data_IF_130262677770
#
_entry.id   IF_130262677770
#
_cell.length_a   1.000
_cell.length_b   1.000
_cell.length_c   1.000
_cell.angle_alpha   90.00
_cell.angle_beta   90.00
_cell.angle_gamma   90.00
#
_symmetry.space_group_name_H-M   'P 1'
#
loop_
_entity.id
_entity.type
_entity.pdbx_description
1 polymer ?
#
# COMPACT_ATOMS: atom_id res chain seq x y z
N UNK A 1 48.67 -8.54 -3.08
CA UNK A 1 47.65 -9.01 -1.73
C UNK A 1 46.94 -8.18 -1.67
N UNK A 2 45.54 -8.02 -2.74
CA UNK A 2 44.58 -7.24 -2.21
C UNK A 2 43.46 -8.11 -1.90
N UNK A 3 43.45 -7.06 -0.14
CA UNK A 3 42.28 -7.57 0.27
C UNK A 3 40.51 -7.08 -0.79
N UNK A 4 40.33 -8.20 -1.08
CA UNK A 4 38.49 -8.13 -1.10
C UNK A 4 37.96 -8.02 -0.17
N UNK A 5 37.65 -6.45 0.45
CA UNK A 5 36.94 -5.87 1.06
C UNK A 5 34.84 -6.55 0.95
N UNK A 6 35.10 -8.10 1.47
CA UNK A 6 33.44 -8.57 1.26
C UNK A 6 33.02 -7.54 2.02
N UNK A 7 32.23 -6.16 0.68
CA UNK A 7 31.24 -5.33 1.36
C UNK A 7 29.99 -5.88 1.69
N UNK A 8 29.64 -6.40 2.89
CA UNK A 8 28.12 -7.15 3.72
C UNK A 8 27.11 -6.84 2.99
N UNK A 9 26.27 -7.13 2.18
CA UNK A 9 24.98 -7.07 1.73
C UNK A 9 24.08 -7.07 2.15
N UNK A 10 24.31 -8.30 3.47
CA UNK A 10 23.03 -8.58 4.10
C UNK A 10 23.03 -7.77 5.22
N UNK A 11 23.74 -6.97 5.81
CA UNK A 11 23.19 -5.98 6.97
C UNK A 11 22.10 -4.89 6.07
N UNK A 12 22.94 -4.32 4.77
CA UNK A 12 22.25 -3.34 4.18
C UNK A 12 21.20 -3.61 4.02
N UNK A 13 20.66 -4.92 2.71
CA UNK A 13 19.58 -5.45 2.62
C UNK A 13 18.67 -5.15 3.73
N UNK A 14 18.81 -5.51 5.17
CA UNK A 14 17.81 -6.07 6.73
C UNK A 14 17.92 -4.50 6.51
N UNK A 15 18.64 -3.32 7.00
CA UNK A 15 18.39 -1.95 6.88
C UNK A 15 17.25 -1.48 5.88
N UNK A 16 17.11 -2.04 4.86
CA UNK A 16 16.31 -1.30 3.37
C UNK A 16 15.01 -2.17 4.30
N UNK A 17 15.06 -3.52 4.72
CA UNK A 17 13.68 -4.15 4.94
C UNK A 17 13.02 -3.24 5.91
N UNK A 18 13.46 -3.09 7.33
CA UNK A 18 13.24 -2.10 8.74
C UNK A 18 12.65 -1.02 7.98
N UNK A 19 14.01 -0.68 6.77
CA UNK A 19 13.31 1.49 6.70
C UNK A 19 11.83 1.03 5.86
N UNK A 20 11.65 0.07 5.33
CA UNK A 20 10.24 -0.15 4.13
C UNK A 20 9.19 -0.56 5.40
N UNK A 21 9.66 -1.34 6.20
CA UNK A 21 8.64 -1.93 6.97
C UNK A 21 7.53 -0.44 7.71
N UNK A 22 9.29 0.02 8.18
CA UNK A 22 8.39 1.79 9.28
C UNK A 22 7.44 2.54 8.14
N UNK A 23 8.05 2.69 6.97
CA UNK A 23 7.12 3.83 6.43
C UNK A 23 5.79 3.36 5.40
N UNK A 24 5.82 1.94 5.64
CA UNK A 24 4.34 1.30 5.58
C UNK A 24 3.78 1.11 6.62
N UNK A 25 4.12 0.87 8.44
CA UNK A 25 3.63 0.99 9.43
C UNK A 25 3.07 2.31 9.55
N UNK A 26 3.64 3.34 8.86
CA UNK A 26 3.61 4.70 9.44
C UNK A 26 1.95 4.96 8.51
N UNK A 27 2.18 4.47 7.09
CA UNK A 27 1.01 4.56 6.11
C UNK A 27 -0.28 3.94 6.95
N UNK A 28 -0.17 2.70 7.25
CA UNK A 28 -0.89 2.06 8.10
C UNK A 28 -1.59 2.72 9.49
N UNK A 29 -1.04 3.52 10.39
CA UNK A 29 -1.12 4.12 10.47
C UNK A 29 -2.22 5.54 10.75
N UNK A 30 -2.34 5.90 9.69
CA UNK A 30 -2.60 6.75 8.89
C UNK A 30 -4.00 6.38 8.69
N UNK A 31 -4.49 4.97 7.83
CA UNK A 31 -5.79 4.50 7.63
C UNK A 31 -6.17 3.82 9.30
N UNK A 32 -5.68 3.34 10.36
CA UNK A 32 -6.29 3.11 11.25
C UNK A 32 -6.71 4.35 12.12
N UNK A 33 -6.21 5.38 12.04
CA UNK A 33 -6.91 6.54 12.44
C UNK A 33 -8.22 6.83 12.00
N UNK A 34 -8.57 7.32 10.29
CA UNK A 34 -9.81 7.20 9.86
C UNK A 34 -10.49 5.70 10.01
N UNK A 35 -10.01 4.99 10.45
CA UNK A 35 -10.53 3.30 10.90
C UNK A 35 -11.62 4.15 12.08
N UNK A 36 -10.69 3.86 13.39
CA UNK A 36 -11.29 4.68 14.53
C UNK A 36 -12.38 6.11 14.57
N UNK A 37 -11.93 6.89 13.57
CA UNK A 37 -12.95 7.89 13.56
C UNK A 37 -14.59 7.64 13.10
N UNK A 38 -13.99 6.60 11.62
CA UNK A 38 -15.62 5.97 11.38
C UNK A 38 -16.08 5.10 11.58
N UNK A 39 -15.44 4.53 12.55
CA UNK A 39 -16.18 3.55 13.77
C UNK A 39 -16.99 3.76 14.91
N UNK A 40 -16.20 5.22 15.49
CA UNK A 40 -17.04 6.25 16.82
C UNK A 40 -17.67 7.09 16.07
N UNK A 41 -17.90 7.15 14.69
CA UNK A 41 -18.83 8.03 14.12
C UNK A 41 -20.30 7.14 13.76
N UNK A 42 -19.90 5.98 13.78
CA UNK A 42 -21.03 4.96 13.23
C UNK A 42 -21.79 4.17 14.41
N UNK A 43 -20.81 4.47 15.35
CA UNK A 43 -21.12 3.76 16.53
C UNK A 43 -22.48 4.56 17.08
N UNK A 44 -22.50 5.61 16.97
CA UNK A 44 -23.45 6.90 17.75
C UNK A 44 -25.08 6.64 16.91
N UNK A 45 -25.22 5.67 15.50
CA UNK A 45 -26.94 5.78 15.47
C UNK A 45 -27.03 4.73 14.17
N UNK A 46 -27.79 5.18 13.18
CA UNK A 46 -27.81 4.38 12.24
C UNK A 46 -26.89 5.00 10.94
N UNK A 47 -25.86 4.90 10.37
CA UNK A 47 -25.16 5.26 9.93
C UNK A 47 -26.24 5.61 8.19
N UNK A 48 -25.17 6.94 7.59
CA UNK A 48 -25.74 7.21 6.17
C UNK A 48 -24.29 7.52 5.56
N UNK A 49 -24.50 7.28 3.74
CA UNK A 49 -23.41 7.52 2.79
C UNK A 49 -23.17 9.34 3.60
N UNK A 50 -24.13 10.31 3.48
CA UNK A 50 -23.03 11.29 4.00
C UNK A 50 -23.01 11.41 4.96
N UNK A 51 -23.17 10.65 5.78
CA UNK A 51 -22.07 11.12 7.34
C UNK A 51 -20.77 11.40 7.11
N UNK A 52 -20.29 10.21 6.50
CA UNK A 52 -18.80 10.22 6.35
C UNK A 52 -17.95 12.36 5.71
N UNK A 53 -19.06 13.17 5.41
CA UNK A 53 -18.69 14.01 5.55
C UNK A 53 -17.83 15.02 6.53
N UNK A 54 -18.24 14.58 7.65
CA UNK A 54 -17.36 15.09 8.71
C UNK A 54 -16.48 14.78 8.84
N UNK A 55 -15.75 13.27 8.08
CA UNK A 55 -14.48 13.40 8.49
C UNK A 55 -13.49 13.75 7.44
N UNK A 56 -13.98 14.89 7.01
CA UNK A 56 -13.30 15.53 5.82
C UNK A 56 -12.26 16.55 6.70
N UNK A 57 -12.11 16.74 7.19
CA UNK A 57 -11.03 17.60 8.02
C UNK A 57 -9.58 16.59 8.47
N UNK A 58 -10.01 15.30 8.63
CA UNK A 58 -9.04 14.62 9.27
C UNK A 58 -8.74 13.83 7.56
N UNK A 59 -9.38 13.35 6.77
CA UNK A 59 -8.99 12.67 5.99
C UNK A 59 -7.91 13.82 4.82
N UNK A 60 -8.49 15.18 5.01
CA UNK A 60 -7.49 16.48 4.19
C UNK A 60 -6.55 16.19 5.39
N UNK A 61 -6.33 16.45 6.34
CA UNK A 61 -5.10 16.40 6.95
C UNK A 61 -3.96 15.45 7.17
N UNK A 62 -4.53 13.73 6.87
CA UNK A 62 -3.90 12.89 6.32
C UNK A 62 -2.32 13.03 5.61
N UNK A 63 -3.45 13.92 4.19
CA UNK A 63 -2.57 14.31 3.14
C UNK A 63 -1.28 14.63 3.54
N UNK A 64 -0.18 14.44 2.68
CA UNK A 64 1.18 15.11 2.60
C UNK A 64 2.34 14.26 2.84
N UNK A 65 3.34 14.51 2.91
CA UNK A 65 4.38 13.45 3.07
C UNK A 65 4.55 12.77 1.74
N UNK A 66 4.33 11.35 2.02
CA UNK A 66 4.06 10.08 1.09
C UNK A 66 2.85 10.18 0.99
N UNK A 67 1.85 10.43 1.71
CA UNK A 67 0.25 10.33 1.54
C UNK A 67 -0.51 11.07 0.37
N UNK A 68 -0.65 10.20 -0.66
CA UNK A 68 -0.93 11.21 -1.97
C UNK A 68 -2.66 11.18 -2.09
N UNK A 69 -2.88 9.88 -1.48
CA UNK A 69 -4.50 9.85 -1.08
C UNK A 69 -5.02 9.30 0.12
N UNK A 70 -5.68 9.84 0.87
CA UNK A 70 -6.28 8.96 1.89
C UNK A 70 -8.12 8.66 1.93
N UNK A 71 -8.83 8.41 2.89
CA UNK A 71 -10.37 8.46 2.66
C UNK A 71 -10.72 6.69 3.65
N UNK A 72 -12.20 7.11 2.94
CA UNK A 72 -13.16 5.98 3.40
C UNK A 72 -14.10 5.66 2.46
N UNK A 73 -14.22 4.26 2.32
CA UNK A 73 -15.29 3.85 1.54
C UNK A 73 -15.77 2.89 1.93
N UNK A 74 -17.46 2.75 1.85
CA UNK A 74 -17.61 1.95 2.86
C UNK A 74 -19.09 0.88 1.92
N UNK A 75 -19.33 -0.06 2.17
CA UNK A 75 -20.72 -0.98 1.71
C UNK A 75 -21.81 -0.02 1.34
N UNK A 76 -22.55 -0.50 0.96
CA UNK A 76 -23.84 -0.07 0.92
C UNK A 76 -24.54 0.56 2.77
N UNK A 77 -25.01 1.47 2.94
CA UNK A 77 -25.51 1.79 4.44
C UNK A 77 -27.10 1.66 4.32
N UNK A 78 -27.49 2.52 5.41
CA UNK A 78 -28.70 2.58 5.78
C UNK A 78 -29.37 3.31 4.69
N UNK A 79 -28.97 4.15 3.95
CA UNK A 79 -29.81 4.73 2.66
C UNK A 79 -29.36 3.79 1.70
N UNK A 80 -28.71 2.73 1.37
CA UNK A 80 -28.59 2.16 0.24
C UNK A 80 -27.71 2.08 -0.72
N UNK A 81 -27.04 3.15 -0.15
CA UNK A 81 -25.59 4.10 -1.04
C UNK A 81 -24.53 3.51 -0.10
N UNK A 82 -23.30 2.83 -1.02
CA UNK A 82 -21.59 3.37 -0.38
C UNK A 82 -21.47 4.59 -0.43
N UNK A 83 -21.15 4.74 1.05
CA UNK A 83 -20.17 6.01 1.41
C UNK A 83 -18.73 6.27 0.88
N UNK A 84 -18.24 7.66 0.02
CA UNK A 84 -17.35 7.84 -0.49
C UNK A 84 -16.51 8.86 0.06
N UNK A 85 -15.72 9.02 1.41
CA UNK A 85 -14.75 10.23 1.60
C UNK A 85 -13.38 10.07 1.20
N UNK A 86 -12.89 10.07 0.26
CA UNK A 86 -11.72 9.73 -0.32
C UNK A 86 -11.02 11.18 -0.84
N UNK A 87 -10.14 11.75 -0.44
CA UNK A 87 -9.15 12.68 -1.38
C UNK A 87 -7.87 12.46 -1.36
N UNK A 88 -7.02 13.19 -2.58
CA UNK A 88 -6.46 13.08 -3.27
C UNK A 88 -5.25 14.31 -3.07
N UNK A 89 -4.09 14.54 -3.71
CA UNK A 89 -2.76 15.21 -3.92
C UNK A 89 -2.44 15.64 -2.18
N UNK A 90 -0.82 15.07 -2.33
CA UNK A 90 -0.14 15.54 -1.10
C UNK A 90 -0.34 17.09 -1.26
N UNK A 91 -0.14 17.77 -1.90
CA UNK A 91 -0.35 19.34 -1.61
C UNK A 91 -1.62 20.10 -1.80
N UNK A 92 -1.31 20.77 -0.81
CA UNK A 92 -2.78 21.94 0.07
C UNK A 92 -3.62 22.53 -1.08
N UNK A 93 -3.03 22.64 -2.26
CA UNK A 93 -3.84 23.78 -3.38
C UNK A 93 -3.55 22.83 -4.58
N UNK A 94 -3.83 21.75 -4.67
CA UNK A 94 -4.15 20.19 -5.60
C UNK A 94 -4.86 19.59 -4.51
N UNK A 95 -5.18 19.42 -3.53
CA UNK A 95 -6.28 18.77 -2.90
C UNK A 95 -7.86 18.83 -3.46
N UNK A 96 -7.64 17.02 -4.37
CA UNK A 96 -9.32 17.29 -4.55
C UNK A 96 -9.82 15.82 -3.78
N UNK A 97 -11.30 15.91 -3.61
CA UNK A 97 -12.16 14.75 -3.59
C UNK A 97 -12.03 13.64 -4.58
N UNK A 98 -12.25 12.63 -4.19
CA UNK A 98 -12.17 11.32 -5.10
C UNK A 98 -13.58 11.58 -5.47
N UNK A 99 -14.11 11.57 -6.73
CA UNK A 99 -15.45 11.36 -7.21
C UNK A 99 -15.80 10.31 -7.77
N UNK A 100 -16.40 9.01 -7.60
CA UNK A 100 -16.83 7.55 -8.42
C UNK A 100 -18.31 7.56 -8.26
N UNK A 101 -18.63 7.18 -8.76
CA UNK A 101 -20.06 6.18 -9.05
C UNK A 101 -19.91 4.85 -8.63
N UNK A 102 -20.12 4.91 -7.55
CA UNK A 102 -20.97 3.28 -6.25
C UNK A 102 -21.77 2.72 -6.29
N UNK A 103 -22.76 3.60 -7.27
CA UNK A 103 -24.42 3.07 -7.19
C UNK A 103 -24.57 1.78 -8.70
N UNK A 104 -24.91 0.73 -8.63
CA UNK A 104 -24.78 -0.64 -9.52
C UNK A 104 -25.61 -0.36 -10.67
N UNK A 105 -26.68 0.76 -10.05
CA UNK A 105 -28.13 0.94 -11.27
C UNK A 105 -27.71 2.12 -12.37
N UNK A 106 -26.43 2.94 -11.83
CA UNK A 106 -25.74 4.15 -12.77
C UNK A 106 -24.90 3.40 -13.54
N UNK A 107 -25.01 4.33 -14.80
CA UNK A 107 -24.61 4.01 -16.58
C UNK A 107 -22.66 4.34 -16.46
N UNK A 108 -22.24 4.80 -15.41
CA UNK A 108 -21.27 5.38 -15.08
C UNK A 108 -20.64 4.06 -13.57
N UNK A 109 -20.74 3.30 -13.60
CA UNK A 109 -21.13 2.60 -12.13
C UNK A 109 -19.54 2.04 -12.02
N UNK A 110 -18.92 2.23 -10.93
CA UNK A 110 -17.23 1.67 -10.39
C UNK A 110 -17.01 0.70 -9.81
N UNK A 111 -17.18 -1.00 -9.89
CA UNK A 111 -17.72 -1.92 -9.18
C UNK A 111 -15.82 -1.64 -8.21
N UNK A 112 -15.80 -1.04 -7.13
CA UNK A 112 -15.05 -1.15 -6.20
C UNK A 112 -14.76 -2.68 -5.86
N UNK A 113 -15.57 -3.56 -5.80
CA UNK A 113 -16.21 -4.84 -4.88
C UNK A 113 -15.11 -5.83 -5.23
N UNK A 114 -14.06 -6.14 -6.28
CA UNK A 114 -13.33 -6.75 -6.85
C UNK A 114 -12.09 -6.38 -6.45
N UNK A 115 -11.91 -4.88 -6.32
CA UNK A 115 -10.02 -4.61 -6.26
C UNK A 115 -9.70 -5.54 -4.94
N UNK A 116 -8.71 -5.79 -4.79
CA UNK A 116 -7.91 -6.38 -4.04
C UNK A 116 -7.45 -5.14 -2.65
N UNK A 117 -7.49 -4.08 -2.80
CA UNK A 117 -7.83 -3.29 -1.54
C UNK A 117 -8.56 -2.96 -0.95
N UNK A 118 -9.86 -3.23 -1.36
CA UNK A 118 -11.26 -3.81 -0.91
C UNK A 118 -11.85 -5.39 -1.00
N UNK A 119 -11.24 -6.19 -1.84
CA UNK A 119 -12.24 -7.07 -1.35
C UNK A 119 -10.72 -7.79 -0.45
N UNK A 120 -10.00 -7.80 -0.32
CA UNK A 120 -8.79 -8.84 1.14
C UNK A 120 -9.38 -8.83 2.24
N UNK A 121 -9.43 -6.99 2.67
CA UNK A 121 -9.65 -6.59 3.63
C UNK A 121 -11.01 -7.37 4.45
N UNK A 122 -12.06 -6.87 3.32
CA UNK A 122 -13.49 -7.87 3.17
C UNK A 122 -13.38 -8.98 3.60
N UNK A 123 -12.90 -10.09 3.36
CA UNK A 123 -12.68 -11.65 2.87
C UNK A 123 -12.18 -11.95 3.84
N UNK A 124 -10.75 -11.30 4.60
CA UNK A 124 -9.65 -11.48 5.37
C UNK A 124 -9.86 -11.61 7.14
N UNK A 125 -10.51 -9.89 6.81
CA UNK A 125 -10.93 -9.01 8.21
C UNK A 125 -9.47 -8.43 8.45
N UNK A 126 -8.24 -8.76 7.74
CA UNK A 126 -7.24 -8.03 8.09
C UNK A 126 -6.12 -6.46 6.82
N UNK A 127 -5.58 -6.39 7.71
CA UNK A 127 -4.70 -5.04 7.23
C UNK A 127 -4.29 -5.73 5.55
N UNK A 128 -4.68 -4.96 4.14
CA UNK A 128 -3.76 -5.30 3.13
C UNK A 128 -3.05 -3.85 2.51
N UNK A 129 -2.00 -4.27 1.80
CA UNK A 129 -1.38 -3.52 0.76
C UNK A 129 -1.75 -4.31 -0.12
N UNK A 130 -2.26 -3.09 -1.29
CA UNK A 130 -2.30 -3.28 -2.84
C UNK A 130 -1.13 -2.69 -3.63
N UNK A 131 -0.31 -3.52 -4.61
CA UNK A 131 0.18 -2.89 -5.75
C UNK A 131 1.62 -3.51 -5.57
N UNK A 132 2.44 -2.76 -6.78
CA UNK A 132 2.46 -1.53 -7.32
C UNK A 132 1.44 -2.09 -8.15
N UNK A 133 0.30 -1.32 -8.86
CA UNK A 133 -1.07 -1.26 -9.72
C UNK A 133 -0.64 -0.11 -10.53
N UNK A 134 -1.45 0.13 -11.05
CA UNK A 134 -1.60 1.64 -12.39
C UNK A 134 -3.07 1.81 -12.24
N UNK A 135 -2.91 2.72 -11.24
CA UNK A 135 -4.65 3.53 -10.81
C UNK A 135 -4.93 4.56 -12.15
N UNK A 136 -5.44 3.78 -12.71
CA UNK A 136 -6.10 4.27 -14.31
C UNK A 136 -7.19 4.83 -13.73
N UNK A 137 -7.91 4.55 -12.17
CA UNK A 137 -9.35 5.61 -12.10
C UNK A 137 -8.96 6.69 -11.52
N UNK A 138 -7.84 7.42 -10.74
CA UNK A 138 -7.07 8.46 -10.03
C UNK A 138 -6.51 8.71 -10.72
N UNK A 139 -5.24 8.27 -11.06
CA UNK A 139 -4.47 9.10 -10.81
C UNK A 139 -3.19 8.93 -12.16
N UNK A 140 -3.56 8.22 -13.15
CA UNK A 140 -2.76 7.55 -14.27
C UNK A 140 -1.14 6.49 -13.53
N UNK A 141 -1.10 6.46 -11.99
CA UNK A 141 0.19 6.70 -12.04
C UNK A 141 -0.05 5.14 -10.96
N UNK A 142 1.49 4.70 -11.00
CA UNK A 142 2.06 3.41 -10.16
C UNK A 142 1.74 3.53 -8.49
N UNK A 143 0.50 3.21 -7.81
CA UNK A 143 0.18 3.43 -6.53
C UNK A 143 0.25 2.11 -6.06
N UNK A 144 0.76 2.11 -4.39
CA UNK A 144 0.45 1.62 -3.19
C UNK A 144 -0.88 1.76 -2.51
N UNK A 145 -1.59 0.59 -2.53
CA UNK A 145 -3.10 1.06 -1.57
C UNK A 145 -2.67 0.65 -0.23
N UNK A 146 -2.87 1.19 1.06
CA UNK A 146 -3.18 0.61 2.32
C UNK A 146 -4.42 0.70 2.86
N UNK A 147 -4.53 -0.59 3.16
CA UNK A 147 -6.03 -0.66 3.67
C UNK A 147 -6.21 -1.46 5.08
N UNK A 148 -7.33 -0.55 6.20
CA UNK A 148 -7.41 -1.86 6.88
C UNK A 148 -9.20 -1.93 6.82
N UNK A 149 -9.94 -2.93 7.28
CA UNK A 149 -11.65 -3.14 7.30
C UNK A 149 -12.17 -2.73 8.62
N UNK A 150 -13.25 -1.72 8.07
CA UNK A 150 -13.92 -1.21 9.05
C UNK A 150 -15.13 -2.27 9.51
N UNK A 151 -15.46 -2.24 10.67
CA UNK A 151 -16.42 -3.23 11.62
C UNK A 151 -17.35 -2.49 12.42
N UNK A 152 -18.85 -2.55 11.65
CA UNK A 152 -20.09 -1.94 12.78
C UNK A 152 -20.67 -3.17 12.84
N UNK A 153 -20.76 -2.74 14.59
CA UNK A 153 -21.83 -4.01 14.83
C UNK A 153 -21.08 -5.42 14.78
N UNK A 154 -20.13 -6.22 14.77
CA UNK A 154 -19.39 -7.04 14.02
C UNK A 154 -19.31 -7.35 12.68
N UNK A 155 -19.94 -6.39 11.97
CA UNK A 155 -19.87 -6.74 10.68
C UNK A 155 -19.29 -6.17 9.51
N UNK A 156 -18.53 -6.46 8.69
CA UNK A 156 -17.36 -5.41 7.55
C UNK A 156 -18.55 -4.12 6.76
N UNK A 157 -17.98 -3.11 7.03
CA UNK A 157 -18.66 -2.01 6.81
C UNK A 157 -18.10 -1.14 5.49
N UNK A 158 -16.86 -1.75 5.08
CA UNK A 158 -15.83 -0.78 4.50
C UNK A 158 -14.23 -0.80 4.80
N UNK A 159 -13.63 -0.38 4.23
CA UNK A 159 -12.80 0.30 4.30
C UNK A 159 -12.41 1.70 4.98
N UNK A 160 -10.99 1.75 5.18
CA UNK A 160 -10.39 3.14 5.88
C UNK A 160 -8.70 3.13 4.72
N UNK A 161 -8.06 3.64 4.47
CA UNK A 161 -7.10 3.82 3.26
C UNK A 161 -6.06 4.63 3.46
N UNK A 162 -4.80 4.69 2.84
CA UNK A 162 -3.92 5.61 2.08
C UNK A 162 -3.33 4.98 0.97
N UNK A 163 -2.94 6.12 0.02
CA UNK A 163 -2.36 5.68 -1.21
C UNK A 163 -0.88 6.53 -1.13
N UNK A 164 -0.23 5.71 -1.33
CA UNK A 164 0.97 6.18 -2.11
C UNK A 164 2.01 6.02 -3.17
N UNK A 165 1.84 7.15 -3.90
CA UNK A 165 2.79 6.70 -5.58
C UNK A 165 4.34 5.91 -5.19
N UNK A 166 4.53 5.27 -6.14
CA UNK A 166 5.69 4.53 -5.67
C UNK A 166 6.64 5.67 -6.25
N UNK A 167 6.54 6.58 -7.11
CA UNK A 167 7.54 7.02 -7.60
C UNK A 167 8.26 8.28 -6.47
N UNK A 168 7.22 8.38 -5.11
CA UNK A 168 7.55 9.35 -3.95
C UNK A 168 8.21 8.55 -3.26
N UNK A 169 7.84 6.82 -2.89
CA UNK A 169 8.71 5.80 -2.25
C UNK A 169 9.68 5.79 -2.84
N UNK A 170 9.71 5.50 -4.31
CA UNK A 170 10.94 5.41 -4.78
C UNK A 170 12.10 6.48 -4.26
N UNK A 171 11.46 7.93 -4.63
CA UNK A 171 12.56 8.86 -3.73
C UNK A 171 12.91 9.24 -2.13
N UNK A 172 11.93 8.43 -1.43
CA UNK A 172 12.16 8.63 0.11
C UNK A 172 13.75 7.40 0.05
N UNK A 173 13.28 6.07 -0.78
CA UNK A 173 14.09 4.82 -0.61
C UNK A 173 15.15 5.46 -1.30
N UNK A 174 15.33 6.20 -1.99
CA UNK A 174 16.42 6.61 -3.09
C UNK A 174 18.05 6.04 -2.35
N UNK A 175 18.04 7.51 -0.50
CA UNK A 175 19.62 7.02 -0.10
C UNK A 175 20.15 5.66 0.64
N UNK A 176 19.31 4.78 0.89
CA UNK A 176 18.68 3.95 1.61
C UNK A 176 19.23 2.49 0.46
N UNK A 177 18.64 2.41 -0.63
CA UNK A 177 19.09 1.67 -1.98
C UNK A 177 20.41 1.89 -2.27
N UNK A 178 20.81 3.59 -2.27
CA UNK A 178 22.41 3.50 -2.69
C UNK A 178 23.23 2.86 -1.70
N UNK A 179 22.90 3.09 -0.83
CA UNK A 179 23.43 2.67 0.41
C UNK A 179 23.49 0.76 0.74
N UNK A 180 22.62 0.36 -0.06
CA UNK A 180 22.98 -0.87 -0.15
C UNK A 180 24.21 -1.54 -1.46
N UNK A 181 24.87 -2.55 -0.80
CA UNK A 181 26.46 -2.42 -1.46
C UNK A 181 26.53 -3.29 -2.63
N UNK A 182 25.17 -3.67 -3.21
CA UNK A 182 24.72 -5.02 -4.25
C UNK A 182 23.79 -4.55 -5.22
N UNK A 183 23.29 -5.36 -5.82
CA UNK A 183 21.98 -5.11 -6.94
C UNK A 183 20.88 -5.52 -5.53
N UNK A 184 19.68 -4.38 -5.61
CA UNK A 184 18.99 -4.47 -4.77
C UNK A 184 17.17 -4.28 -5.41
N UNK A 185 16.33 -4.97 -5.07
CA UNK A 185 15.31 -4.31 -5.21
C UNK A 185 13.81 -4.47 -4.35
N UNK A 186 13.30 -3.55 -4.15
CA UNK A 186 11.75 -3.91 -3.33
C UNK A 186 11.27 -4.78 -3.82
N UNK A 187 10.41 -5.49 -3.77
CA UNK A 187 9.33 -6.37 -4.44
C UNK A 187 8.04 -6.84 -3.99
N UNK A 188 6.74 -6.52 -4.54
CA UNK A 188 5.76 -7.65 -3.80
C UNK A 188 6.01 -9.00 -3.84
N UNK A 189 5.21 -9.60 -3.23
CA UNK A 189 4.88 -11.27 -3.12
C UNK A 189 4.47 -11.92 -4.75
N UNK A 190 4.02 -11.05 -5.50
CA UNK A 190 4.21 -11.68 -7.15
C UNK A 190 5.36 -11.61 -7.72
N UNK A 191 6.63 -10.46 -7.14
CA UNK A 191 7.51 -10.64 -8.29
C UNK A 191 7.90 -9.75 -8.64
N UNK A 192 6.82 -8.23 -8.17
CA UNK A 192 6.71 -6.91 -9.13
C UNK A 192 7.46 -6.08 -8.58
N UNK A 193 8.85 -5.45 -9.43
CA UNK A 193 9.56 -4.78 -8.45
C UNK A 193 8.94 -3.40 -8.25
N UNK A 194 9.27 -2.94 -7.42
CA UNK A 194 8.62 -1.42 -6.84
C UNK A 194 9.46 -0.30 -6.93
N UNK A 195 10.84 -0.75 -7.10
CA UNK A 195 12.35 0.18 -6.61
C UNK A 195 13.29 -0.76 -6.54
N UNK A 196 14.38 -0.08 -6.78
CA UNK A 196 15.49 -0.94 -7.28
C UNK A 196 16.91 0.38 -7.67
N UNK A 197 18.28 -0.31 -7.39
CA UNK A 197 19.13 0.17 -7.52
C UNK A 197 19.97 -0.39 -9.03
N UNK A 198 19.35 -1.07 -9.74
CA UNK A 198 20.22 -1.69 -10.75
C UNK A 198 18.97 -1.85 -11.91
N UNK A 199 19.50 -2.05 -13.10
CA UNK A 199 18.89 -1.44 -14.76
C UNK A 199 18.19 -2.92 -15.01
N UNK A 200 18.58 -3.95 -14.40
CA UNK A 200 17.91 -5.51 -14.84
C UNK A 200 16.73 -5.72 -13.94
N UNK A 201 16.26 -4.82 -12.95
CA UNK A 201 14.90 -5.06 -12.46
C UNK A 201 14.71 -3.48 -12.14
N UNK A 202 13.80 -2.80 -12.71
CA UNK A 202 13.39 -1.51 -13.20
C UNK A 202 12.21 -1.88 -12.61
N UNK A 203 11.64 -0.85 -11.91
CA UNK A 203 10.14 -0.53 -11.66
C UNK A 203 9.14 -1.01 -11.99
N UNK A 204 7.83 -1.37 -12.06
CA UNK A 204 6.93 -2.50 -12.72
C UNK A 204 7.36 -3.23 -13.19
N UNK A 205 8.93 -3.74 -13.53
CA UNK A 205 8.60 -4.97 -14.15
C UNK A 205 9.04 -6.16 -12.93
N UNK A 206 8.87 -7.25 -13.72
CA UNK A 206 8.57 -9.50 -12.79
C UNK A 206 9.66 -9.99 -12.90
N UNK A 207 9.78 -10.09 -11.76
CA UNK A 207 11.03 -11.30 -11.47
C UNK A 207 10.71 -12.55 -12.08
N UNK A 208 11.04 -13.23 -12.67
CA UNK A 208 10.90 -14.61 -13.70
C UNK A 208 11.29 -15.21 -13.37
N UNK A 209 12.03 -15.49 -12.66
CA UNK A 209 12.78 -16.55 -11.78
C UNK A 209 11.88 -17.49 -11.00
N UNK A 210 11.18 -19.24 -10.87
CA UNK A 210 10.73 -19.59 -10.72
C UNK A 210 10.64 -19.56 -9.06
N UNK A 211 11.85 -19.70 -8.53
CA UNK A 211 12.73 -20.00 -7.50
C UNK A 211 12.71 -18.92 -6.05
N UNK A 212 12.84 -17.74 -6.77
CA UNK A 212 12.57 -16.87 -6.32
C UNK A 212 11.47 -16.41 -6.06
N UNK A 213 10.30 -16.12 -6.67
CA UNK A 213 8.88 -15.92 -6.90
C UNK A 213 8.62 -16.94 -5.51
N UNK A 214 8.72 -18.04 -5.43
CA UNK A 214 8.40 -19.32 -4.51
C UNK A 214 8.85 -18.83 -3.00
N UNK A 215 10.22 -18.10 -3.09
CA UNK A 215 10.49 -17.84 -2.09
C UNK A 215 10.33 -16.61 -1.34
N UNK A 216 8.83 -15.56 -1.99
CA UNK A 216 8.63 -14.60 -2.15
C UNK A 216 7.50 -14.77 -1.14
N UNK A 217 6.94 -15.92 -1.65
CA UNK A 217 5.18 -16.33 -1.31
C UNK A 217 5.74 -17.27 0.22
N UNK A 218 7.06 -17.51 0.56
CA UNK A 218 7.14 -18.14 1.74
C UNK A 218 7.36 -17.35 2.97
N UNK A 219 7.54 -15.67 2.48
CA UNK A 219 7.67 -14.90 3.18
C UNK A 219 8.99 -15.04 4.75
N UNK A 220 9.87 -15.47 4.45
CA UNK A 220 10.97 -15.96 5.34
C UNK A 220 12.55 -15.22 4.24
N UNK A 221 12.93 -14.98 5.60
CA UNK A 221 14.20 -14.68 4.93
C UNK A 221 15.37 -15.81 4.90
N UNK A 222 15.53 -16.13 3.63
CA UNK A 222 16.27 -16.71 3.16
C UNK A 222 17.56 -16.59 2.13
N UNK A 223 18.19 -17.27 1.57
CA UNK A 223 19.36 -17.11 0.56
C UNK A 223 19.52 -18.39 -0.12
N UNK A 224 19.09 -18.14 -1.37
CA UNK A 224 19.15 -18.87 -2.42
C UNK A 224 20.28 -19.42 -2.90
N UNK A 225 20.07 -20.32 -3.61
CA UNK A 225 21.41 -21.61 -4.21
C UNK A 225 21.94 -20.52 -4.84
N UNK A 226 21.14 -19.52 -5.90
CA UNK A 226 21.90 -18.61 -7.41
C UNK A 226 22.65 -17.28 -6.21
N UNK A 227 22.84 -17.09 -5.09
CA UNK A 227 23.12 -16.35 -3.91
C UNK A 227 22.46 -14.98 -3.78
N UNK A 228 21.06 -15.14 -4.35
CA UNK A 228 19.84 -13.91 -4.30
C UNK A 228 19.37 -14.65 -2.67
N UNK A 229 19.51 -13.13 -2.20
CA UNK A 229 18.81 -13.04 -0.52
C UNK A 229 17.44 -12.49 -0.76
N UNK A 230 16.59 -13.41 -0.50
CA UNK A 230 14.88 -12.57 0.00
C UNK A 230 15.13 -12.31 1.25
N UNK A 231 14.23 -10.92 1.74
CA UNK A 231 14.52 -10.50 3.17
C UNK A 231 13.03 -9.73 3.32
N UNK A 232 11.89 -10.39 3.69
CA UNK A 232 10.82 -10.18 3.95
C UNK A 232 10.94 -8.28 5.08
N UNK A 233 9.92 -7.81 4.06
CA UNK A 233 9.66 -6.34 5.18
C UNK A 233 8.77 -6.62 6.24
N UNK A 234 8.91 -6.98 7.30
CA UNK A 234 7.95 -7.15 8.37
C UNK A 234 6.53 -8.44 8.10
N UNK A 235 5.18 -8.22 8.30
CA UNK A 235 4.24 -8.77 8.01
C UNK A 235 3.87 -8.07 6.45
N UNK A 236 4.17 -7.53 5.78
CA UNK A 236 4.13 -6.83 4.90
C UNK A 236 4.13 -7.77 3.37
N UNK A 237 3.28 -7.38 2.38
CA UNK A 237 3.00 -8.60 1.29
C UNK A 237 4.78 -7.66 0.22
N UNK A 238 5.97 -7.49 0.63
CA UNK A 238 6.44 -6.64 0.76
C UNK A 238 8.09 -7.30 0.63
N UNK A 239 9.11 -7.24 -0.18
CA UNK A 239 10.41 -8.01 0.08
C UNK A 239 11.23 -7.70 -0.39
N UNK A 240 12.82 -7.51 0.18
CA UNK A 240 14.35 -6.87 -0.34
C UNK A 240 14.47 -7.90 -0.79
N UNK A 241 14.79 -8.00 -2.12
CA UNK A 241 15.64 -9.26 -2.76
C UNK A 241 17.14 -8.22 -3.08
N UNK A 242 18.23 -8.96 -3.03
CA UNK A 242 19.60 -8.65 -2.90
C UNK A 242 20.37 -9.73 -3.95
N UNK A 243 21.13 -9.74 -4.84
CA UNK A 243 22.07 -10.05 -5.88
C UNK A 243 23.46 -9.99 -5.58
N UNK A 244 24.20 -11.49 -5.64
CA UNK A 244 25.45 -10.67 -5.35
C UNK A 244 26.13 -9.51 -6.25
#
# INVERSE_FOLDING_TARGET
MGQATTRTAAPAGAALAGHVTTLAEQTFTVADQLRRLTEDLFAGGVPHSADLAVLRPQVVAALGGLITGAGVITTPLADDRSGLEWWMDSRPEGRTRLELDLDPASDTFVDVSRQAWFAVPRTTGRRHVTGPYVDYVCAEQYTLTFTVPLTVRGAFAGIAGADVFVGDLERALRPALRAVGASVALVNTQGRVIAGNTAHHITGSLVREPHIRAALQEATTQTLADGASVIPCGTLPLAVLTWP
#
